data_IF_388542588140
#
_entry.id   IF_388542588140
#
_cell.length_a   1.000
_cell.length_b   1.000
_cell.length_c   1.000
_cell.angle_alpha   90.00
_cell.angle_beta   90.00
_cell.angle_gamma   90.00
#
_symmetry.space_group_name_H-M   'P 1'
#
loop_
_entity.id
_entity.type
_entity.pdbx_description
1 polymer ?
#
# COMPACT_ATOMS: atom_id res chain seq x y z
N UNK A 1 24.16 3.56 8.13
CA UNK A 1 22.82 4.37 7.47
C UNK A 1 21.34 4.01 8.44
N UNK A 2 20.54 4.73 8.88
CA UNK A 2 19.30 4.65 9.39
C UNK A 2 18.18 3.54 9.02
N UNK A 3 17.78 3.23 9.65
CA UNK A 3 16.60 2.17 9.24
C UNK A 3 15.31 2.72 8.79
N UNK A 4 14.86 2.43 7.85
CA UNK A 4 13.56 2.94 7.48
C UNK A 4 12.45 2.53 8.18
N UNK A 5 11.19 3.49 8.64
CA UNK A 5 9.71 2.73 9.21
C UNK A 5 9.07 3.21 8.23
N UNK A 6 8.44 3.09 7.55
CA UNK A 6 7.14 2.97 6.52
C UNK A 6 6.16 2.39 6.99
N UNK A 7 4.52 2.93 6.46
CA UNK A 7 3.67 2.80 7.06
C UNK A 7 3.56 1.14 6.87
N UNK A 8 3.44 0.60 6.16
CA UNK A 8 3.57 -1.01 6.06
C UNK A 8 4.58 -1.76 7.16
N UNK A 9 5.60 -1.02 7.54
CA UNK A 9 6.34 -1.87 8.26
C UNK A 9 6.20 -1.57 9.89
N UNK A 10 5.86 -0.34 10.05
CA UNK A 10 4.57 0.20 11.35
C UNK A 10 3.74 -0.91 11.62
N UNK A 11 2.45 -1.35 10.29
CA UNK A 11 1.67 -2.40 10.36
C UNK A 11 1.61 -3.04 10.91
N UNK A 12 2.98 -4.15 9.94
CA UNK A 12 3.18 -5.31 10.43
C UNK A 12 3.75 -5.28 11.69
N UNK A 13 4.47 -4.42 12.38
CA UNK A 13 4.85 -4.40 13.71
C UNK A 13 3.70 -4.39 14.60
N UNK A 14 2.62 -3.75 14.29
CA UNK A 14 1.41 -3.70 15.04
C UNK A 14 0.64 -4.90 15.30
N UNK A 15 0.35 -5.68 13.33
CA UNK A 15 -0.18 -6.59 13.30
C UNK A 15 0.64 -7.87 14.00
N UNK A 16 1.84 -8.18 14.47
CA UNK A 16 2.32 -9.07 14.56
C UNK A 16 3.52 -9.14 14.76
N UNK A 17 4.66 -9.25 15.91
CA UNK A 17 5.89 -9.17 15.79
C UNK A 17 6.66 -9.81 15.14
N UNK A 18 6.35 -10.88 15.09
CA UNK A 18 7.21 -12.36 14.39
C UNK A 18 6.79 -12.15 12.95
N UNK A 19 5.87 -11.78 12.09
CA UNK A 19 5.47 -11.56 11.20
C UNK A 19 6.40 -10.63 11.14
N UNK A 20 6.52 -8.95 11.70
CA UNK A 20 7.61 -8.38 11.82
C UNK A 20 9.14 -8.24 11.24
N UNK A 21 9.52 -9.17 12.47
CA UNK A 21 10.61 -9.90 12.18
C UNK A 21 10.73 -10.43 11.00
N UNK A 22 10.35 -11.42 10.59
CA UNK A 22 10.58 -12.30 9.32
C UNK A 22 10.61 -11.14 8.48
N UNK A 23 9.70 -10.79 7.74
CA UNK A 23 10.11 -9.44 6.78
C UNK A 23 10.67 -8.37 6.96
N UNK A 24 10.85 -7.46 7.96
CA UNK A 24 12.07 -6.58 7.84
C UNK A 24 12.82 -6.96 8.78
N UNK A 25 13.76 -7.97 9.48
CA UNK A 25 14.58 -8.03 10.04
C UNK A 25 15.01 -9.03 9.23
N UNK A 26 14.68 -9.81 8.93
CA UNK A 26 15.43 -11.39 7.90
C UNK A 26 15.06 -10.82 6.48
N UNK A 27 14.39 -10.04 5.90
CA UNK A 27 13.85 -10.05 4.53
C UNK A 27 12.80 -10.89 3.48
N UNK A 28 12.88 -11.36 4.73
CA UNK A 28 11.77 -13.07 4.47
C UNK A 28 10.52 -12.36 3.53
N UNK A 29 10.43 -13.12 2.56
CA UNK A 29 9.50 -12.24 1.21
C UNK A 29 8.85 -13.37 0.31
N UNK A 30 7.29 -13.93 0.02
CA UNK A 30 7.06 -14.89 -0.82
C UNK A 30 7.87 -14.64 -2.45
N UNK A 31 7.87 -15.46 -2.74
CA UNK A 31 8.58 -15.18 -4.48
C UNK A 31 6.98 -14.61 -4.68
N UNK A 32 6.13 -15.28 -4.68
CA UNK A 32 4.62 -15.24 -5.62
C UNK A 32 4.03 -14.10 -4.66
N UNK A 33 3.56 -12.99 -5.76
CA UNK A 33 2.75 -11.71 -5.07
C UNK A 33 0.86 -12.19 -5.01
N UNK A 34 0.03 -12.12 -4.21
CA UNK A 34 -1.03 -12.38 -4.29
C UNK A 34 -1.38 -11.64 -5.22
N UNK A 35 -2.78 -11.96 -5.85
CA UNK A 35 -3.59 -11.31 -6.95
C UNK A 35 -4.11 -9.83 -6.06
N UNK A 36 -4.90 -9.97 -4.77
CA UNK A 36 -5.13 -8.60 -4.51
C UNK A 36 -3.99 -7.59 -4.63
N UNK A 37 -2.56 -7.82 -4.31
CA UNK A 37 -1.35 -6.92 -4.57
C UNK A 37 -1.22 -6.52 -5.58
N UNK A 38 -0.86 -7.54 -6.40
CA UNK A 38 -0.48 -7.40 -7.73
C UNK A 38 -1.31 -6.16 -8.52
N UNK A 39 -2.89 -6.86 -8.49
CA UNK A 39 -3.88 -5.53 -9.40
C UNK A 39 -3.49 -4.13 -8.78
N UNK A 40 -3.51 -4.43 -7.39
CA UNK A 40 -3.60 -2.71 -6.39
C UNK A 40 -2.35 -2.11 -7.32
N UNK A 41 -1.05 -2.86 -7.26
CA UNK A 41 -0.02 -2.29 -7.63
C UNK A 41 0.46 -1.71 -9.00
N UNK A 42 -0.22 -2.48 -9.81
CA UNK A 42 -0.19 -2.30 -11.08
C UNK A 42 -1.68 -0.88 -11.54
N UNK A 43 -2.76 -1.36 -10.62
CA UNK A 43 -4.07 -0.09 -10.92
C UNK A 43 -3.49 1.58 -10.30
N UNK A 44 -2.20 1.34 -9.12
CA UNK A 44 -1.65 2.47 -8.95
C UNK A 44 -0.45 2.85 -10.20
N UNK A 45 0.13 2.07 -10.88
CA UNK A 45 0.98 2.30 -11.52
C UNK A 45 0.44 2.75 -12.93
N UNK A 46 -0.91 2.79 -13.33
CA UNK A 46 -1.81 3.12 -14.52
C UNK A 46 -2.28 4.70 -14.19
N UNK A 47 -2.87 4.83 -12.60
CA UNK A 47 -2.23 6.36 -12.23
C UNK A 47 -1.30 7.37 -12.48
N UNK A 48 -0.10 6.84 -11.41
CA UNK A 48 0.92 7.01 -11.38
C UNK A 48 1.55 7.89 -13.23
N UNK A 49 1.55 7.03 -13.77
CA UNK A 49 1.64 7.15 -15.40
C UNK A 49 0.89 8.29 -16.07
N UNK A 50 -0.51 7.95 -16.12
CA UNK A 50 -1.66 9.23 -16.50
C UNK A 50 -1.44 10.65 -15.88
N UNK A 51 -1.47 10.62 -14.56
CA UNK A 51 -0.79 11.96 -13.38
C UNK A 51 0.25 12.78 -14.53
N UNK A 52 1.46 11.96 -14.58
CA UNK A 52 2.94 11.96 -15.51
C UNK A 52 2.67 12.78 -16.68
N UNK A 53 1.34 12.50 -17.02
CA UNK A 53 1.25 13.29 -18.30
C UNK A 53 1.51 12.17 -19.67
N UNK A 54 1.44 11.08 -19.48
CA UNK A 54 0.49 9.87 -20.78
C UNK A 54 -0.36 9.91 -20.88
N UNK A 55 -1.13 9.89 -22.03
CA UNK A 55 -2.23 9.38 -22.54
C UNK A 55 -2.53 8.31 -22.07
N UNK A 56 -4.30 8.38 -21.22
CA UNK A 56 -5.17 6.86 -21.17
C UNK A 56 -4.58 5.49 -21.55
N UNK A 57 -4.82 5.66 -22.76
CA UNK A 57 -4.54 4.62 -23.47
C UNK A 57 -3.20 4.28 -23.31
N UNK A 58 -1.95 4.70 -23.46
CA UNK A 58 -0.51 4.13 -23.01
C UNK A 58 -0.55 3.71 -21.58
N UNK A 59 -1.13 4.93 -21.04
CA UNK A 59 -1.00 3.95 -19.57
C UNK A 59 -1.83 2.81 -19.03
N UNK A 60 -2.43 2.46 -19.79
CA UNK A 60 -3.29 1.51 -19.45
C UNK A 60 -2.23 -0.10 -20.18
N UNK A 61 -2.36 0.78 -21.12
CA UNK A 61 -1.28 -0.14 -21.82
C UNK A 61 0.07 -0.53 -21.26
N UNK A 62 0.66 -0.01 -20.95
CA UNK A 62 1.97 0.05 -19.68
C UNK A 62 1.71 -0.78 -18.71
N UNK A 63 0.61 -0.22 -17.90
CA UNK A 63 0.20 -0.85 -16.50
C UNK A 63 -0.18 -2.01 -16.49
N UNK A 64 -0.97 -2.94 -18.01
CA UNK A 64 -0.93 -4.36 -18.40
C UNK A 64 -0.02 -4.92 -18.95
N UNK A 65 1.14 -4.76 -18.95
CA UNK A 65 2.89 -5.32 -19.45
C UNK A 65 3.02 -6.82 -18.79
N UNK A 66 2.72 -6.18 -17.43
CA UNK A 66 3.44 -7.16 -16.39
C UNK A 66 2.55 -8.85 -16.93
N UNK A 67 1.02 -8.50 -17.89
CA UNK A 67 0.14 -9.61 -17.69
C UNK A 67 0.13 -9.87 -19.53
N UNK A 68 1.61 -9.17 -20.24
CA UNK A 68 1.45 -10.19 -21.41
C UNK A 68 2.35 -11.62 -21.10
N UNK A 69 2.66 -12.22 -20.39
CA UNK A 69 2.68 -13.51 -20.13
C UNK A 69 2.05 -13.98 -18.53
N UNK A 70 1.59 -14.83 -18.72
CA UNK A 70 0.89 -15.81 -17.71
C UNK A 70 2.00 -16.96 -17.07
N UNK A 71 2.37 -16.53 -15.62
CA UNK A 71 3.43 -17.45 -14.84
C UNK A 71 2.91 -18.80 -14.94
N UNK A 72 3.63 -19.66 -15.04
CA UNK A 72 3.58 -21.35 -14.93
C UNK A 72 2.86 -21.33 -13.91
N UNK A 73 2.45 -21.23 -12.51
CA UNK A 73 2.35 -21.22 -11.22
C UNK A 73 0.67 -21.00 -11.38
N UNK A 74 0.24 -19.75 -12.33
CA UNK A 74 -1.27 -19.30 -12.10
C UNK A 74 -2.01 -19.96 -13.40
N UNK A 75 -3.16 -19.62 -12.98
CA UNK A 75 -3.89 -20.31 -14.11
C UNK A 75 -4.20 -18.98 -15.29
N UNK A 76 -4.18 -19.73 -16.66
CA UNK A 76 -4.76 -18.41 -17.56
C UNK A 76 -5.69 -17.71 -18.08
N UNK A 77 -6.32 -18.50 -17.66
CA UNK A 77 -7.64 -17.93 -17.79
C UNK A 77 -7.96 -16.81 -15.84
N UNK A 78 -8.06 -17.22 -15.09
CA UNK A 78 -8.06 -16.21 -14.12
C UNK A 78 -6.66 -14.90 -14.24
N UNK A 79 -5.91 -15.33 -14.52
CA UNK A 79 -4.32 -14.14 -15.51
C UNK A 79 -5.29 -13.27 -16.60
N UNK A 80 -5.85 -13.80 -17.19
CA UNK A 80 -6.77 -13.00 -18.39
C UNK A 80 -7.66 -12.28 -17.91
N UNK A 81 -8.22 -12.80 -17.08
CA UNK A 81 -9.98 -12.26 -16.08
C UNK A 81 -9.09 -10.80 -15.20
N UNK A 82 -7.64 -11.07 -14.27
CA UNK A 82 -7.60 -10.19 -13.66
C UNK A 82 -6.97 -9.11 -14.80
N UNK A 83 -6.27 -9.59 -15.62
CA UNK A 83 -5.97 -8.16 -16.71
C UNK A 83 -6.95 -7.44 -17.03
N UNK A 84 -8.02 -8.11 -17.86
CA UNK A 84 -9.31 -7.40 -18.01
C UNK A 84 -9.53 -6.61 -17.10
N UNK A 85 -10.21 -7.13 -15.92
CA UNK A 85 -10.18 -5.89 -14.45
C UNK A 85 -9.51 -4.88 -14.59
N UNK A 86 -8.03 -5.11 -14.47
CA UNK A 86 -7.12 -3.85 -14.37
C UNK A 86 -7.65 -2.98 -15.82
N UNK A 87 -8.08 -3.38 -17.18
CA UNK A 87 -8.09 -2.62 -18.02
C UNK A 87 -9.28 -1.63 -17.82
N UNK A 88 -10.47 -2.33 -17.58
CA UNK A 88 -11.38 -2.06 -16.98
C UNK A 88 -12.03 -1.07 -15.97
N UNK A 89 -11.38 -1.36 -15.25
CA UNK A 89 -11.17 -0.41 -13.50
C UNK A 89 -10.49 1.26 -14.04
N UNK A 90 -9.09 0.76 -14.59
CA UNK A 90 -8.60 1.98 -15.29
C UNK A 90 -9.41 2.90 -15.88
N UNK A 91 -9.87 2.45 -17.12
CA UNK A 91 -10.79 2.96 -18.18
C UNK A 91 -12.20 3.46 -17.52
N UNK A 92 -12.57 3.21 -16.99
CA UNK A 92 -13.75 3.38 -15.91
C UNK A 92 -13.40 4.64 -15.45
N UNK A 93 -12.25 4.13 -14.46
CA UNK A 93 -11.69 6.02 -13.51
C UNK A 93 -11.09 6.55 -14.06
N UNK A 94 -10.37 6.75 -15.40
CA UNK A 94 -10.40 7.73 -16.32
C UNK A 94 -11.52 8.52 -17.10
N UNK A 95 -12.49 7.33 -17.08
CA UNK A 95 -13.76 8.39 -17.83
C UNK A 95 -14.55 9.14 -16.55
N UNK A 96 -14.74 8.30 -15.49
CA UNK A 96 -15.16 8.57 -14.39
C UNK A 96 -14.97 10.16 -13.59
N UNK A 97 -13.34 10.58 -13.61
CA UNK A 97 -12.71 11.79 -13.68
C UNK A 97 -12.63 12.83 -14.74
N UNK A 98 -12.81 12.15 -15.97
CA UNK A 98 -12.17 13.34 -17.17
C UNK A 98 -12.34 14.63 -17.16
N UNK A 99 -13.22 15.11 -16.26
CA UNK A 99 -13.59 16.60 -15.67
C UNK A 99 -12.91 16.88 -14.57
N UNK A 100 -12.31 16.18 -14.22
CA UNK A 100 -11.34 17.06 -12.75
C UNK A 100 -10.10 17.75 -13.02
N UNK A 101 -10.56 18.73 -12.41
CA UNK A 101 -9.65 19.66 -12.75
C UNK A 101 -8.24 19.84 -11.18
N UNK A 102 -8.06 18.82 -10.54
CA UNK A 102 -6.54 18.54 -9.94
C UNK A 102 -5.41 19.24 -10.65
N UNK A 103 -4.84 19.99 -9.87
CA UNK A 103 -3.28 20.49 -10.13
C UNK A 103 -2.80 19.46 -9.73
N UNK A 104 -1.44 19.12 -10.03
CA UNK A 104 -0.40 17.98 -9.27
C UNK A 104 0.64 19.04 -9.07
N UNK A 105 0.76 19.34 -7.30
CA UNK A 105 1.89 19.91 -7.39
C UNK A 105 3.28 18.31 -7.22
N UNK A 106 3.01 17.43 -7.03
CA UNK A 106 3.77 15.97 -7.13
C UNK A 106 3.17 15.15 -7.60
N UNK A 107 3.54 14.80 -8.20
CA UNK A 107 3.52 13.20 -8.76
C UNK A 107 4.26 12.03 -8.12
N UNK A 108 3.75 10.58 -7.29
CA UNK A 108 4.54 9.80 -6.88
C UNK A 108 5.85 10.75 -5.92
N UNK A 109 5.19 11.17 -4.79
CA UNK A 109 6.37 12.14 -3.62
C UNK A 109 6.90 10.77 -3.11
N UNK A 110 8.39 10.91 -3.12
CA UNK A 110 9.11 9.52 -2.51
C UNK A 110 9.65 10.42 -1.02
N UNK A 111 9.79 10.35 0.09
CA UNK A 111 10.02 10.97 1.04
C UNK A 111 11.13 10.05 1.97
N UNK A 112 12.40 10.34 2.72
CA UNK A 112 12.72 10.43 3.96
C UNK A 112 12.72 11.35 4.80
N UNK A 113 12.22 11.47 6.49
CA UNK A 113 12.19 12.49 6.92
C UNK A 113 12.90 12.24 8.21
N UNK A 114 13.16 12.89 9.25
CA UNK A 114 13.54 12.88 10.50
C UNK A 114 12.36 12.05 11.01
N UNK A 115 12.70 11.20 12.38
CA UNK A 115 12.07 10.54 13.25
C UNK A 115 12.38 11.94 14.48
N UNK A 116 11.32 12.32 15.02
CA UNK A 116 11.72 13.30 15.93
C UNK A 116 10.79 12.63 17.23
N UNK A 117 11.86 12.89 18.50
CA UNK A 117 10.31 13.01 20.00
C UNK A 117 10.05 14.06 19.85
N UNK A 118 8.45 13.78 20.15
CA UNK A 118 7.04 14.72 20.65
C UNK A 118 7.96 15.84 22.02
N UNK A 119 8.43 14.83 22.44
CA UNK A 119 8.62 15.20 23.91
C UNK A 119 9.91 16.46 24.24
N UNK A 120 11.27 16.17 23.66
CA UNK A 120 12.36 16.82 23.60
C UNK A 120 12.74 17.41 22.40
N UNK A 121 12.40 17.22 20.86
CA UNK A 121 12.56 17.57 19.67
C UNK A 121 13.68 16.82 18.91
N UNK A 122 14.42 16.27 20.18
CA UNK A 122 15.19 15.51 19.63
C UNK A 122 15.44 14.43 18.34
N UNK A 123 16.03 14.21 17.52
CA UNK A 123 16.01 13.56 16.10
C UNK A 123 16.48 12.09 16.44
N UNK A 124 15.57 11.23 16.32
CA UNK A 124 16.30 9.59 16.27
C UNK A 124 17.41 9.45 15.58
N UNK A 125 18.42 8.68 16.15
CA UNK A 125 19.71 8.15 15.42
C UNK A 125 19.45 6.97 15.09
N UNK A 126 18.74 6.43 15.21
CA UNK A 126 18.25 4.62 14.61
C UNK A 126 17.00 5.09 13.83
N UNK A 127 16.45 5.97 13.50
CA UNK A 127 15.59 5.73 12.38
C UNK A 127 14.99 6.46 11.47
N UNK A 128 14.53 6.62 10.74
CA UNK A 128 13.99 7.59 9.80
C UNK A 128 12.58 7.31 9.77
N UNK A 129 11.34 7.98 9.24
CA UNK A 129 9.98 7.66 8.42
C UNK A 129 10.94 7.82 7.04
N UNK A 130 9.73 6.76 6.25
CA UNK A 130 10.06 6.46 4.61
C UNK A 130 8.48 6.30 3.74
N UNK A 131 8.56 6.91 2.90
CA UNK A 131 7.28 6.12 2.33
C UNK A 131 7.57 6.61 0.77
N UNK A 132 6.45 6.40 -0.04
CA UNK A 132 5.78 6.92 -1.10
C UNK A 132 4.08 7.51 -0.79
N UNK A 133 4.31 8.93 -1.62
CA UNK A 133 2.62 9.57 -1.83
C UNK A 133 1.99 9.84 -2.91
N UNK A 134 1.42 8.63 -3.16
CA UNK A 134 0.29 9.27 -4.57
C UNK A 134 0.66 10.60 -5.27
N UNK A 135 0.52 11.15 -4.42
CA UNK A 135 0.43 12.68 -5.09
C UNK A 135 0.32 13.67 -3.92
N UNK A 136 0.82 14.80 -4.65
CA UNK A 136 0.43 16.20 -3.54
C UNK A 136 -0.13 16.96 -4.72
N UNK A 137 -1.50 17.18 -4.43
CA UNK A 137 -2.40 18.13 -5.39
C UNK A 137 -3.18 19.19 -4.52
N UNK A 138 -3.55 20.46 -5.52
CA UNK A 138 -4.28 21.47 -5.18
C UNK A 138 -5.77 21.44 -5.41
N UNK A 139 -6.78 21.45 -4.54
CA UNK A 139 -8.28 21.71 -4.34
C UNK A 139 -8.64 22.73 -5.08
N UNK A 140 -10.06 22.32 -5.50
CA UNK A 140 -10.73 23.88 -6.15
C UNK A 140 -10.81 24.90 -5.23
N UNK A 141 -10.40 24.81 -4.09
CA UNK A 141 -10.70 25.43 -2.59
C UNK A 141 -8.92 26.81 -2.77
N UNK A 142 -8.32 26.10 -3.17
CA UNK A 142 -6.53 26.71 -3.22
C UNK A 142 -5.86 25.49 -1.94
N UNK A 143 -6.45 24.98 -1.32
CA UNK A 143 -5.79 24.09 -0.40
C UNK A 143 -5.18 22.96 -1.33
N UNK A 144 -3.59 22.58 -0.13
CA UNK A 144 -2.77 21.66 -0.73
C UNK A 144 -3.79 19.93 -0.17
N UNK A 145 -3.65 18.94 -0.31
CA UNK A 145 -3.86 18.19 -0.18
C UNK A 145 -2.95 16.66 -0.41
N UNK A 146 -2.91 16.03 0.20
CA UNK A 146 -2.29 14.75 0.34
C UNK A 146 -3.20 13.74 -0.98
N UNK A 147 -2.77 13.26 -1.92
CA UNK A 147 -3.78 12.38 -2.76
C UNK A 147 -3.15 10.86 -2.29
N UNK A 148 -4.30 10.12 -1.86
CA UNK A 148 -4.18 9.13 -1.42
C UNK A 148 -4.88 7.63 -2.67
N UNK A 149 -4.81 7.06 -3.58
CA UNK A 149 -5.50 5.98 -3.98
C UNK A 149 -5.50 4.51 -3.10
N UNK A 150 -6.27 4.15 -3.48
CA UNK A 150 -7.05 3.06 -2.44
C UNK A 150 -7.81 2.05 -3.66
N UNK A 151 -7.40 0.93 -3.91
CA UNK A 151 -8.39 -1.01 -4.12
C UNK A 151 -8.80 -1.10 -3.35
N UNK A 152 -10.45 -1.18 -2.77
CA UNK A 152 -10.73 -1.55 -1.75
C UNK A 152 -11.67 -2.54 -2.20
N UNK A 153 -11.34 -4.33 -1.05
CA UNK A 153 -12.53 -5.10 -1.75
C UNK A 153 -14.06 -5.40 -0.84
N UNK A 154 -14.40 -3.96 0.03
CA UNK A 154 -15.46 -4.09 0.61
C UNK A 154 -16.21 -2.93 0.09
N UNK A 155 -17.38 -2.73 0.87
CA UNK A 155 -18.82 -1.75 0.48
C UNK A 155 -17.61 -0.25 1.05
N UNK A 156 -17.53 0.69 0.07
CA UNK A 156 -16.93 1.90 -0.17
C UNK A 156 -18.22 2.82 0.15
N UNK A 157 -19.41 2.91 0.26
CA UNK A 157 -20.72 3.62 -0.19
C UNK A 157 -20.54 4.52 0.85
N UNK A 158 -21.37 5.66 0.84
CA UNK A 158 -21.10 7.03 1.72
C UNK A 158 -21.55 6.72 3.06
N UNK A 159 -22.06 5.63 3.62
CA UNK A 159 -22.26 5.36 5.09
C UNK A 159 -21.31 4.21 5.31
N UNK A 160 -20.14 3.75 4.44
CA UNK A 160 -19.86 2.50 5.02
C UNK A 160 -18.65 2.59 5.99
N UNK A 161 -18.52 2.27 6.89
CA UNK A 161 -17.40 1.64 7.79
C UNK A 161 -16.28 1.82 7.52
N UNK A 162 -16.23 1.49 6.40
CA UNK A 162 -14.73 1.99 5.54
C UNK A 162 -13.63 3.80 5.95
N UNK A 163 -14.87 4.32 5.57
CA UNK A 163 -14.51 5.77 5.64
C UNK A 163 -14.39 6.22 7.14
N UNK A 164 -14.74 5.65 8.68
CA UNK A 164 -14.58 5.52 9.37
C UNK A 164 -13.43 5.19 10.01
N UNK A 165 -12.34 4.13 9.85
CA UNK A 165 -11.58 3.83 10.48
C UNK A 165 -10.39 4.99 9.79
N UNK A 166 -10.59 5.33 8.39
CA UNK A 166 -9.43 6.38 7.26
C UNK A 166 -9.17 7.29 8.70
N UNK A 167 -10.17 7.99 9.63
CA UNK A 167 -9.83 8.84 10.39
C UNK A 167 -8.66 8.55 11.53
N UNK A 168 -8.76 6.78 11.96
CA UNK A 168 -7.49 6.98 12.98
C UNK A 168 -6.44 5.94 11.64
N UNK A 169 -6.22 6.44 10.50
CA UNK A 169 -5.13 5.29 10.03
C UNK A 169 -4.02 6.03 10.00
N UNK A 170 -2.77 5.28 10.31
CA UNK A 170 -1.29 6.21 10.62
C UNK A 170 -0.78 5.84 9.46
N UNK A 171 -1.42 5.22 8.21
CA UNK A 171 -0.41 5.68 6.77
C UNK A 171 -0.99 7.24 6.91
N UNK A 172 -1.73 7.71 6.94
CA UNK A 172 -2.28 8.70 6.10
C UNK A 172 -1.95 10.29 7.30
N UNK A 173 -2.32 9.87 8.65
CA UNK A 173 -1.01 10.55 9.46
C UNK A 173 0.17 10.65 9.13
N UNK A 174 1.22 9.60 8.71
CA UNK A 174 2.40 9.51 7.91
C UNK A 174 2.80 10.60 7.30
N UNK A 175 1.60 10.38 6.37
CA UNK A 175 2.47 11.27 4.64
C UNK A 175 1.50 12.68 5.21
N UNK A 176 0.68 13.25 5.97
CA UNK A 176 0.98 14.52 6.03
C UNK A 176 1.95 15.07 7.01
N UNK A 177 2.35 14.39 7.77
CA UNK A 177 3.24 14.12 8.84
C UNK A 177 4.52 14.89 7.58
N UNK A 178 4.61 13.92 6.84
CA UNK A 178 6.04 14.02 5.93
C UNK A 178 5.84 15.01 4.71
N UNK A 179 4.84 15.20 4.16
CA UNK A 179 4.27 16.18 2.78
C UNK A 179 5.17 17.45 3.68
N UNK A 180 4.10 18.16 5.14
CA UNK A 180 4.60 19.02 5.84
C UNK A 180 6.37 19.28 6.43
N UNK A 181 6.92 18.13 6.47
CA UNK A 181 8.17 17.93 6.69
C UNK A 181 9.47 18.89 5.81
N UNK A 182 8.60 18.29 4.35
CA UNK A 182 9.14 18.37 2.95
C UNK A 182 8.30 19.55 2.78
N UNK A 183 7.87 20.53 3.38
CA UNK A 183 7.85 22.19 2.79
C UNK A 183 6.04 22.08 2.34
N UNK A 184 5.45 20.79 2.32
CA UNK A 184 4.13 21.62 1.64
C UNK A 184 3.26 21.70 2.68
N UNK A 185 2.52 22.82 2.55
CA UNK A 185 1.34 22.94 3.63
C UNK A 185 -0.02 22.42 3.26
N UNK A 186 -0.23 21.19 3.98
CA UNK A 186 -1.23 20.37 3.29
C UNK A 186 -2.08 20.25 4.70
N UNK A 187 -2.86 20.21 4.17
CA UNK A 187 -4.21 20.72 4.92
C UNK A 187 -5.23 19.64 5.62
N UNK A 188 -5.08 18.39 4.29
CA UNK A 188 -5.98 17.27 4.45
C UNK A 188 -5.42 16.00 3.52
N UNK A 189 -6.39 15.26 3.46
CA UNK A 189 -5.90 13.86 2.36
C UNK A 189 -7.03 13.64 1.60
N UNK A 190 -7.17 13.89 0.24
CA UNK A 190 -7.99 13.32 -0.75
C UNK A 190 -7.61 11.62 -0.59
N UNK A 191 -8.78 11.26 0.07
CA UNK A 191 -8.51 9.57 -0.66
C UNK A 191 -9.76 9.37 -1.70
N UNK A 192 -8.91 8.42 -2.84
CA UNK A 192 -9.61 8.20 -4.32
C UNK A 192 -9.97 6.67 -4.22
N UNK A 193 -10.82 6.16 -4.10
CA UNK A 193 -10.85 4.32 -3.78
C UNK A 193 -11.98 4.22 -4.82
N UNK A 194 -11.36 2.85 -5.30
CA UNK A 194 -11.71 2.20 -6.52
C UNK A 194 -11.65 0.63 -5.63
N UNK A 195 -13.54 0.52 -6.05
CA UNK A 195 -13.83 -0.86 -5.10
C UNK A 195 -13.81 -1.58 -6.07
N UNK A 196 -13.41 -3.05 -5.95
CA UNK A 196 -12.55 -4.21 -6.94
C UNK A 196 -14.08 -4.91 -7.31
N UNK A 197 -14.15 -5.33 -8.32
CA UNK A 197 -15.40 -5.78 -8.95
C UNK A 197 -16.16 -7.32 -7.98
N UNK A 198 -17.00 -7.16 -7.86
CA UNK A 198 -17.86 -8.74 -7.23
C UNK A 198 -18.23 -9.64 -8.42
N UNK A 199 -18.77 -9.05 -9.53
CA UNK A 199 -18.99 -9.87 -10.55
C UNK A 199 -18.06 -10.71 -10.85
N UNK A 200 -18.08 -12.09 -11.04
CA UNK A 200 -17.36 -13.04 -11.57
C UNK A 200 -17.78 -13.71 -12.91
N UNK A 201 -16.20 -14.03 -13.51
CA UNK A 201 -16.35 -14.63 -14.41
C UNK A 201 -17.82 -15.88 -14.51
N UNK A 202 -18.28 -15.87 -16.05
CA UNK A 202 -19.32 -16.90 -16.05
C UNK A 202 -19.11 -18.09 -16.76
N UNK A 203 -19.98 -19.04 -16.36
CA UNK A 203 -19.40 -20.55 -17.15
C UNK A 203 -19.78 -20.36 -18.34
N UNK A 204 -18.44 -20.66 -19.37
CA UNK A 204 -18.44 -20.66 -20.86
C UNK A 204 -18.45 -18.93 -21.36
N UNK A 205 -18.60 -17.80 -20.35
CA UNK A 205 -17.67 -16.58 -20.71
C UNK A 205 -16.46 -16.88 -21.19
N UNK A 206 -16.04 -15.40 -22.03
CA UNK A 206 -14.47 -15.51 -22.38
C UNK A 206 -14.11 -14.45 -21.64
N UNK A 207 -12.51 -14.09 -21.52
CA UNK A 207 -12.18 -13.09 -20.31
C UNK A 207 -12.39 -11.63 -21.36
N UNK A 208 -12.27 -11.21 -22.54
CA UNK A 208 -12.79 -9.97 -23.07
C UNK A 208 -14.37 -9.42 -22.38
N UNK A 209 -15.36 -10.91 -22.94
CA UNK A 209 -16.83 -10.80 -22.72
C UNK A 209 -16.99 -10.37 -21.23
N UNK A 210 -16.25 -10.99 -20.56
CA UNK A 210 -16.19 -10.28 -18.61
C UNK A 210 -15.95 -9.14 -18.75
N UNK A 211 -15.00 -8.01 -19.58
CA UNK A 211 -14.47 -7.33 -19.20
C UNK A 211 -15.06 -6.33 -19.93
N UNK A 212 -15.91 -6.47 -20.73
CA UNK A 212 -17.15 -5.82 -21.76
C UNK A 212 -18.15 -5.32 -20.53
N UNK A 213 -18.92 -6.49 -20.47
CA UNK A 213 -19.44 -6.71 -19.06
C UNK A 213 -19.20 -5.67 -17.84
N UNK A 214 -18.60 -6.19 -17.48
CA UNK A 214 -17.07 -5.08 -16.15
C UNK A 214 -17.46 -3.28 -16.32
N UNK A 215 -17.13 -3.24 -17.92
CA UNK A 215 -17.38 -1.52 -18.50
C UNK A 215 -18.58 -1.29 -18.17
N UNK A 216 -19.52 -2.07 -18.78
CA UNK A 216 -21.04 -1.99 -18.68
C UNK A 216 -21.89 -1.62 -17.61
N UNK A 217 -20.86 -2.79 -16.54
CA UNK A 217 -21.62 -2.54 -15.34
C UNK A 217 -20.86 -0.74 -14.40
N UNK A 218 -19.55 -0.94 -14.79
CA UNK A 218 -18.77 0.33 -14.24
C UNK A 218 -19.95 1.51 -14.56
N UNK A 219 -20.29 1.67 -15.86
CA UNK A 219 -20.91 2.67 -16.62
C UNK A 219 -22.44 3.24 -15.94
N UNK A 220 -22.93 2.16 -15.74
CA UNK A 220 -24.40 1.66 -15.22
C UNK A 220 -24.10 2.23 -13.38
N UNK A 221 -23.05 2.22 -12.55
CA UNK A 221 -22.87 2.04 -11.73
C UNK A 221 -21.72 2.68 -10.77
N UNK A 222 -21.30 3.91 -11.42
CA UNK A 222 -20.03 4.61 -11.03
C UNK A 222 -19.73 4.73 -9.66
N UNK A 223 -20.66 5.12 -8.85
CA UNK A 223 -20.52 5.45 -7.37
C UNK A 223 -19.81 4.20 -6.75
N UNK A 224 -20.91 2.95 -7.26
CA UNK A 224 -20.24 2.07 -6.52
C UNK A 224 -18.56 1.18 -6.98
N UNK A 225 -17.83 1.72 -7.74
CA UNK A 225 -16.85 1.41 -7.98
C UNK A 225 -15.77 2.80 -7.47
N UNK A 226 -16.14 3.89 -7.38
CA UNK A 226 -15.61 5.05 -7.27
C UNK A 226 -15.75 6.07 -6.47
N UNK A 227 -15.80 6.53 -5.41
CA UNK A 227 -15.76 7.03 -4.07
C UNK A 227 -14.47 7.99 -3.92
N UNK A 228 -14.54 9.86 -3.66
CA UNK A 228 -13.11 10.15 -3.47
C UNK A 228 -13.94 11.23 -2.11
N UNK A 229 -13.20 11.08 -1.34
CA UNK A 229 -13.23 11.73 -0.29
C UNK A 229 -12.02 12.79 0.40
N UNK A 230 -12.25 13.61 1.07
CA UNK A 230 -11.64 14.53 1.89
C UNK A 230 -11.50 14.06 3.27
N UNK A 231 -10.47 13.55 4.05
CA UNK A 231 -9.97 13.15 5.03
C UNK A 231 -9.38 14.47 5.90
N UNK A 232 -10.07 15.11 6.66
CA UNK A 232 -8.89 15.98 7.52
C UNK A 232 -8.50 15.48 8.31
N UNK A 233 -6.83 16.05 8.85
CA UNK A 233 -6.35 15.81 9.91
C UNK A 233 -6.25 16.62 10.83
N UNK A 234 -6.56 16.63 12.44
CA UNK A 234 -6.28 17.68 13.31
C UNK A 234 -4.91 17.63 13.65
N UNK A 235 -4.98 18.68 14.16
CA UNK A 235 -3.28 19.29 14.89
C UNK A 235 -3.13 17.94 16.48
N UNK A 236 -4.00 18.00 16.96
CA UNK A 236 -4.37 17.05 17.96
C UNK A 236 -4.47 15.44 17.57
N UNK A 237 -5.13 15.28 16.66
CA UNK A 237 -5.22 13.68 16.27
C UNK A 237 -3.36 13.48 15.44
N UNK A 238 -2.48 14.79 15.10
CA UNK A 238 -0.99 14.44 14.40
C UNK A 238 -0.38 14.74 15.70
N UNK A 239 -0.44 15.09 16.50
CA UNK A 239 0.29 15.02 18.25
C UNK A 239 0.04 13.50 18.41
N UNK A 240 -0.99 13.08 18.93
CA UNK A 240 -1.03 11.72 19.01
C UNK A 240 0.64 10.95 18.59
N UNK A 241 -0.88 10.97 17.08
CA UNK A 241 0.00 9.97 16.46
C UNK A 241 2.04 10.31 16.07
N UNK A 242 2.41 11.44 16.53
CA UNK A 242 3.72 11.33 16.37
C UNK A 242 4.23 10.64 18.06
N UNK A 243 3.37 11.22 19.24
CA UNK A 243 4.24 9.98 20.27
C UNK A 243 3.74 8.53 20.39
N UNK A 244 2.56 7.79 19.36
CA UNK A 244 2.77 6.63 18.88
C UNK A 244 3.70 6.41 18.21
N UNK A 245 4.20 6.88 17.05
CA UNK A 245 5.48 6.67 16.44
C UNK A 245 6.76 6.82 17.04
N UNK A 246 7.02 7.44 18.31
CA UNK A 246 8.01 7.65 19.26
C UNK A 246 8.21 5.92 19.97
N UNK A 247 6.92 5.93 20.48
CA UNK A 247 6.66 4.52 21.24
C UNK A 247 7.05 3.60 20.61
N UNK A 248 6.59 3.33 19.25
CA UNK A 248 6.82 2.03 18.23
C UNK A 248 7.83 2.57 17.93
N UNK A 249 8.80 3.13 17.39
CA UNK A 249 10.23 3.30 17.78
C UNK A 249 11.12 2.62 18.50
N UNK A 250 10.79 2.92 20.10
CA UNK A 250 11.13 2.44 21.13
C UNK A 250 11.02 0.90 21.04
N UNK A 251 9.60 0.63 21.30
CA UNK A 251 9.31 -0.91 20.71
C UNK A 251 10.55 -1.82 20.29
N UNK A 252 10.15 -1.51 18.88
CA UNK A 252 11.35 -1.62 17.92
C UNK A 252 12.66 -1.90 18.30
N UNK A 253 13.69 -1.02 19.35
CA UNK A 253 15.02 -1.22 19.49
C UNK A 253 14.93 -1.85 21.08
N UNK A 254 13.90 -2.10 21.23
CA UNK A 254 13.80 -2.75 22.47
C UNK A 254 14.09 -4.38 22.20
N UNK A 255 13.01 -4.65 21.31
CA UNK A 255 12.98 -5.66 20.18
C UNK A 255 14.20 -6.47 19.68
N UNK A 256 15.22 -5.25 19.29
CA UNK A 256 16.31 -5.31 18.80
C UNK A 256 17.46 -5.76 19.86
N UNK A 257 17.45 -5.32 20.49
CA UNK A 257 18.41 -5.59 22.12
C UNK A 257 18.21 -6.58 22.62
N UNK A 258 16.87 -7.24 22.76
CA UNK A 258 16.86 -8.26 23.40
C UNK A 258 16.61 -9.50 22.45
N UNK A 259 16.54 -9.42 21.31
CA UNK A 259 16.81 -10.46 20.10
C UNK A 259 18.23 -10.64 20.20
N UNK A 260 19.77 -9.62 20.36
CA UNK A 260 20.85 -9.29 20.15
C UNK A 260 21.23 -10.33 21.32
N UNK A 261 20.97 -10.58 22.42
CA UNK A 261 21.28 -11.30 23.62
C UNK A 261 20.30 -12.96 23.98
N UNK A 262 19.59 -13.66 22.57
CA UNK A 262 19.19 -14.35 22.28
C UNK A 262 19.88 -15.55 21.55
N UNK A 263 19.81 -16.38 21.73
CA UNK A 263 20.26 -17.87 20.90
C UNK A 263 19.29 -17.74 19.59
N UNK A 264 18.22 -17.79 20.10
CA UNK A 264 17.24 -17.23 18.89
C UNK A 264 16.83 -16.28 18.67
N UNK A 265 17.34 -15.16 17.94
CA UNK A 265 16.59 -13.96 17.78
C UNK A 265 15.29 -13.75 17.77
N UNK A 266 14.16 -14.96 17.18
CA UNK A 266 12.90 -15.19 16.90
C UNK A 266 12.23 -14.71 18.33
N UNK A 267 12.62 -15.17 19.19
CA UNK A 267 12.28 -15.79 20.73
C UNK A 267 11.71 -14.40 21.30
N UNK A 268 12.76 -12.88 20.80
CA UNK A 268 12.14 -11.99 21.06
C UNK A 268 10.55 -11.07 20.45
N UNK A 269 10.37 -11.92 19.45
CA UNK A 269 9.06 -11.48 18.90
C UNK A 269 8.05 -12.68 18.77
N UNK A 270 7.38 -12.04 20.19
CA UNK A 270 6.47 -12.94 20.21
C UNK A 270 5.59 -13.02 19.02
N UNK A 271 4.08 -13.73 19.13
CA UNK A 271 3.55 -14.32 17.78
C UNK A 271 2.05 -13.68 18.55
N UNK A 272 1.43 -12.98 17.58
CA UNK A 272 -0.11 -12.69 17.67
C UNK A 272 -1.02 -13.63 16.99
N UNK A 273 -0.97 -14.76 17.24
CA UNK A 273 -2.07 -15.70 17.07
C UNK A 273 -3.54 -15.44 17.21
N UNK A 274 -4.00 -15.62 15.77
CA UNK A 274 -6.00 -15.32 15.84
C UNK A 274 -6.01 -15.39 14.31
N UNK A 275 -7.46 -15.63 14.53
CA UNK A 275 -8.31 -16.05 12.77
C UNK A 275 -7.96 -14.83 11.75
N UNK A 276 -8.01 -13.43 12.35
CA UNK A 276 -7.62 -11.91 11.36
C UNK A 276 -6.28 -12.09 11.38
N UNK A 277 -5.35 -12.55 12.25
CA UNK A 277 -3.72 -12.16 12.09
C UNK A 277 -3.35 -13.30 11.00
N UNK A 278 -3.63 -14.44 11.35
CA UNK A 278 -3.12 -15.36 10.89
C UNK A 278 -4.21 -15.71 9.21
N UNK A 279 -5.13 -15.52 9.32
CA UNK A 279 -6.04 -15.78 7.36
C UNK A 279 -5.02 -14.45 6.50
N UNK A 280 -4.95 -13.91 6.73
CA UNK A 280 -4.09 -12.95 6.27
C UNK A 280 -2.27 -12.81 5.86
N UNK A 281 -1.68 -13.47 7.05
CA UNK A 281 -0.41 -13.77 7.06
C UNK A 281 0.49 -14.56 6.06
N UNK A 282 1.38 -13.75 5.42
CA UNK A 282 1.99 -14.55 4.13
C UNK A 282 3.17 -15.53 4.63
N UNK A 283 3.11 -15.36 5.83
CA UNK A 283 4.26 -16.68 6.95
C UNK A 283 3.17 -17.69 7.53
N UNK A 284 1.62 -17.68 7.55
CA UNK A 284 1.28 -18.17 8.53
C UNK A 284 1.57 -20.09 8.03
N UNK A 285 1.60 -20.53 7.12
CA UNK A 285 2.16 -21.93 6.84
C UNK A 285 3.40 -22.20 7.57
N UNK A 286 4.75 -20.99 7.77
CA UNK A 286 5.38 -21.91 8.22
C UNK A 286 5.74 -21.07 9.90
N UNK A 287 4.69 -20.62 10.31
CA UNK A 287 4.80 -19.99 11.49
C UNK A 287 3.83 -21.44 12.51
N UNK A 288 2.79 -21.33 11.51
CA UNK A 288 2.03 -22.71 12.00
C UNK A 288 2.61 -23.40 12.44
N UNK A 289 3.14 -24.05 11.26
CA UNK A 289 4.05 -25.40 10.85
C UNK A 289 5.46 -25.64 11.91
N UNK A 290 5.53 -24.57 12.32
CA UNK A 290 6.54 -24.82 13.24
C UNK A 290 8.12 -24.41 12.69
N UNK A 291 8.32 -23.90 11.24
CA UNK A 291 9.00 -24.10 10.83
C UNK A 291 10.07 -23.05 11.38
N UNK A 292 11.48 -23.42 11.34
CA UNK A 292 12.37 -22.22 11.74
C UNK A 292 13.11 -21.84 10.71
N UNK A 293 13.26 -20.55 10.69
CA UNK A 293 13.91 -19.73 9.28
C UNK A 293 15.42 -19.62 9.06
N UNK A 294 16.01 -20.08 8.57
CA UNK A 294 17.44 -19.77 8.14
C UNK A 294 17.36 -18.68 6.81
N UNK A 295 17.84 -17.54 7.11
CA UNK A 295 18.07 -16.73 5.90
C UNK A 295 18.93 -16.99 4.65
N UNK A 296 20.17 -17.78 5.49
CA UNK A 296 21.17 -18.00 4.28
C UNK A 296 20.04 -19.30 3.21
N UNK A 297 18.97 -20.01 4.01
CA UNK A 297 18.60 -20.81 3.09
C UNK A 297 16.85 -21.11 3.67
N UNK A 298 16.65 -19.85 2.75
CA UNK A 298 14.92 -19.94 3.02
C UNK A 298 13.93 -21.18 2.84
N UNK A 299 13.07 -21.16 3.45
CA UNK A 299 12.15 -22.24 2.24
C UNK A 299 11.41 -22.18 1.26
N UNK A 300 10.79 -23.32 0.91
CA UNK A 300 10.62 -23.22 -0.27
C UNK A 300 9.22 -22.08 -0.60
N UNK A 301 9.62 -21.75 -1.78
CA UNK A 301 8.30 -20.37 -2.07
C UNK A 301 8.57 -19.17 -1.35
N UNK A 302 9.59 -19.18 -0.69
CA UNK A 302 10.56 -17.66 -0.43
C UNK A 302 11.59 -17.38 -0.71
N UNK A 303 11.54 -16.34 -0.66
CA UNK A 303 13.27 -15.49 -0.86
C UNK A 303 13.50 -15.08 0.36
N UNK A 304 15.09 -14.17 0.34
CA UNK A 304 15.07 -13.44 1.22
C UNK A 304 15.83 -11.98 -0.11
N UNK A 305 14.75 -10.21 0.30
CA UNK A 305 15.13 -9.39 0.31
C UNK A 305 16.53 -9.12 0.26
N UNK A 306 17.05 -8.05 -0.60
CA UNK A 306 18.29 -7.43 -0.36
C UNK A 306 17.72 -6.32 0.41
N UNK A 307 16.77 -5.33 -0.26
CA UNK A 307 15.75 -4.38 0.28
C UNK A 307 14.54 -4.63 0.59
N UNK A 308 14.74 -4.85 1.97
CA UNK A 308 13.25 -5.11 2.82
C UNK A 308 12.24 -3.87 2.25
N UNK A 309 12.55 -2.86 1.85
CA UNK A 309 11.03 -1.76 1.37
C UNK A 309 11.42 -1.48 0.05
N UNK A 310 10.56 -2.44 -0.94
CA UNK A 310 10.87 -2.57 -2.41
C UNK A 310 9.55 -1.62 -2.67
N UNK A 311 8.73 -0.83 -1.97
CA UNK A 311 7.80 -0.12 -2.38
C UNK A 311 8.55 1.42 -1.95
N UNK A 312 9.83 1.30 -2.00
CA UNK A 312 10.54 2.80 -2.29
C UNK A 312 11.67 2.39 -3.57
N UNK A 313 11.72 1.76 -4.04
CA UNK A 313 12.28 1.59 -5.30
C UNK A 313 11.95 2.61 -5.96
N UNK A 314 12.34 3.67 -6.29
CA UNK A 314 12.27 4.02 -7.77
C UNK A 314 11.97 2.81 -9.09
N UNK A 315 11.00 2.69 -9.55
CA UNK A 315 11.23 2.31 -11.08
C UNK A 315 11.88 3.39 -12.08
N UNK A 316 13.17 2.89 -12.14
CA UNK A 316 14.14 3.73 -12.92
C UNK A 316 13.08 3.22 -14.41
N UNK A 317 12.77 5.16 -14.81
CA UNK A 317 12.18 4.78 -16.15
C UNK A 317 13.46 4.27 -17.17
N UNK A 318 13.80 3.52 -17.71
CA UNK A 318 14.86 2.83 -18.96
C UNK A 318 14.21 4.19 -20.06
N UNK A 319 15.15 5.16 -20.36
CA UNK A 319 14.63 5.91 -21.50
C UNK A 319 14.91 5.36 -22.64
#
# INVERSE_FOLDING_TARGET
>A
MKAKLTSTRLAALRKCLRMHYWRYELGLARIRTATPLRLGAAFHRGLELHNAGLSQELAVETATQDYAACPQWDDPTDWAVERETLESLLAGHFWRYQEDDLAFESVELTFEVPLVNPDTGAVSRTFRLAGKVDGVVRLPDGRLAVLEYKTAGEDIGPDADYWLRLRCDGQISLYVLAARAMGYDVATVLYDVTRKPTIRLRKGETPEAYGERLLKDIGERPDYYFQRREIPRLEDELALFRAELWQQAKHLMALRRRAGHLADPAAAHFRNVGRMTCGQCEFAALCLGGIRIDPDSPPAGYQVLPDVHPELAHQQQEA
#
